data_IF_965289096035
#
_entry.id   IF_965289096035
#
_cell.length_a   1.000
_cell.length_b   1.000
_cell.length_c   1.000
_cell.angle_alpha   90.00
_cell.angle_beta   90.00
_cell.angle_gamma   90.00
#
_symmetry.space_group_name_H-M   'P 1'
#
loop_
_entity.id
_entity.type
_entity.pdbx_description
1 polymer ?
#
# COMPACT_ATOMS: atom_id res chain seq x y z
N UNK A 1 1.69 -15.14 26.41
CA UNK A 1 1.27 -16.07 25.12
C UNK A 1 2.38 -15.09 24.21
N UNK A 2 3.63 -15.35 23.62
CA UNK A 2 4.10 -14.74 22.31
C UNK A 2 3.58 -13.93 21.49
N UNK A 3 3.44 -13.16 21.09
CA UNK A 3 2.97 -12.13 19.67
C UNK A 3 3.33 -12.52 18.34
N UNK A 4 4.44 -13.74 18.05
CA UNK A 4 5.25 -14.35 17.25
C UNK A 4 3.62 -15.01 16.46
N UNK A 5 2.71 -15.67 17.26
CA UNK A 5 1.83 -16.26 16.70
C UNK A 5 1.07 -15.93 16.11
N UNK A 6 0.34 -14.28 16.14
CA UNK A 6 -0.68 -13.39 16.23
C UNK A 6 -0.76 -12.85 14.65
N UNK A 7 0.18 -12.99 14.19
CA UNK A 7 0.67 -12.38 12.96
C UNK A 7 1.53 -12.79 11.76
N UNK A 8 0.99 -12.60 10.63
CA UNK A 8 1.72 -13.38 9.20
C UNK A 8 2.91 -13.14 9.40
N UNK A 9 3.68 -14.69 8.80
CA UNK A 9 5.17 -14.12 8.85
C UNK A 9 5.80 -12.71 8.19
N UNK A 10 7.00 -12.36 7.92
CA UNK A 10 7.07 -11.13 7.04
C UNK A 10 7.25 -11.64 5.63
N UNK A 11 7.07 -12.80 5.10
CA UNK A 11 6.91 -13.41 3.43
C UNK A 11 5.57 -13.60 3.08
N UNK A 12 4.86 -13.93 3.81
CA UNK A 12 3.13 -14.03 3.75
C UNK A 12 2.66 -12.78 3.70
N UNK A 13 2.85 -11.48 4.63
CA UNK A 13 2.20 -10.23 4.72
C UNK A 13 2.61 -9.50 2.99
N UNK A 14 3.81 -9.77 3.43
CA UNK A 14 4.61 -9.20 1.77
C UNK A 14 3.92 -10.12 0.38
N UNK A 15 3.48 -11.13 0.28
CA UNK A 15 3.05 -11.72 -0.48
C UNK A 15 1.30 -11.23 -0.77
N UNK A 16 0.78 -10.96 0.57
CA UNK A 16 -0.63 -10.93 0.53
C UNK A 16 -0.83 -9.63 0.09
N UNK A 17 0.19 -8.46 0.65
CA UNK A 17 0.01 -6.97 0.21
C UNK A 17 0.45 -6.80 -1.32
N UNK A 18 1.10 -7.23 -1.58
CA UNK A 18 1.58 -7.10 -3.52
C UNK A 18 1.09 -7.92 -4.20
N UNK A 19 0.10 -8.82 -3.44
CA UNK A 19 -1.17 -9.07 -4.76
C UNK A 19 -2.31 -8.50 -4.50
N UNK A 20 -2.98 -7.90 -2.97
CA UNK A 20 -3.99 -6.96 -3.31
C UNK A 20 -3.32 -5.33 -3.76
N UNK A 21 -2.41 -5.00 -4.03
CA UNK A 21 -1.96 -4.01 -4.27
C UNK A 21 -2.02 -4.31 -5.73
N UNK A 22 -1.36 -4.79 -6.71
CA UNK A 22 -1.40 -5.36 -8.13
C UNK A 22 -2.93 -5.86 -8.43
N UNK A 23 -3.78 -6.59 -7.79
CA UNK A 23 -5.55 -6.48 -8.18
C UNK A 23 -5.94 -4.94 -7.77
N UNK A 24 -5.48 -4.12 -6.77
CA UNK A 24 -6.48 -3.05 -6.97
C UNK A 24 -5.87 -2.13 -8.20
N UNK A 25 -4.58 -1.98 -8.40
CA UNK A 25 -3.77 -1.30 -9.54
C UNK A 25 -4.90 -1.77 -11.07
N UNK A 26 -4.55 -3.08 -10.80
CA UNK A 26 -5.22 -4.02 -12.10
C UNK A 26 -7.09 -3.53 -12.31
N UNK A 27 -7.88 -3.27 -11.42
CA UNK A 27 -9.11 -2.84 -11.02
C UNK A 27 -9.06 -1.66 -12.03
N UNK A 28 -8.51 -0.55 -11.33
CA UNK A 28 -8.76 0.60 -11.36
C UNK A 28 -8.16 1.14 -13.01
N UNK A 29 -7.29 0.17 -13.43
CA UNK A 29 -7.05 0.51 -15.04
C UNK A 29 -8.06 0.10 -15.52
N UNK A 30 -9.26 -1.05 -15.58
CA UNK A 30 -10.61 -1.45 -15.96
C UNK A 30 -11.33 -0.50 -15.75
N UNK A 31 -11.40 0.03 -14.56
CA UNK A 31 -12.45 0.88 -14.24
C UNK A 31 -12.35 2.44 -14.20
N UNK A 32 -11.46 3.19 -14.60
CA UNK A 32 -11.08 4.36 -15.38
C UNK A 32 -10.30 4.45 -16.75
N UNK A 33 -11.11 5.34 -17.51
CA UNK A 33 -10.53 4.62 -19.08
C UNK A 33 -9.13 5.46 -19.80
N UNK A 34 -8.89 6.30 -18.83
CA UNK A 34 -8.20 7.29 -18.84
C UNK A 34 -6.53 6.57 -18.80
N UNK A 35 -6.83 4.95 -18.07
CA UNK A 35 -5.75 4.65 -17.63
C UNK A 35 -5.97 3.40 -18.27
N UNK A 36 -6.39 2.99 -19.12
CA UNK A 36 -6.95 1.72 -19.81
C UNK A 36 -5.58 1.29 -20.96
N UNK A 37 -4.68 0.86 -20.87
CA UNK A 37 -3.48 0.33 -21.95
C UNK A 37 -2.09 1.36 -21.58
N UNK A 38 -2.08 1.86 -20.66
CA UNK A 38 -0.92 2.75 -20.08
C UNK A 38 0.04 1.52 -18.92
N UNK A 39 1.16 1.64 -19.33
CA UNK A 39 1.98 0.95 -18.52
C UNK A 39 2.76 1.64 -17.70
N UNK A 40 2.34 1.04 -16.48
CA UNK A 40 2.74 1.49 -14.89
C UNK A 40 4.46 1.00 -14.63
N UNK A 41 4.67 2.08 -14.16
CA UNK A 41 6.03 2.10 -13.50
C UNK A 41 5.89 1.34 -11.95
N UNK A 42 6.87 0.03 -11.80
CA UNK A 42 6.49 -0.78 -10.55
C UNK A 42 8.43 -0.41 -9.69
N UNK A 43 8.06 -0.36 -8.76
CA UNK A 43 9.31 -0.53 -7.81
C UNK A 43 8.94 -1.19 -6.87
N UNK A 44 9.52 -2.36 -6.63
CA UNK A 44 9.50 -3.27 -5.41
C UNK A 44 9.66 -2.41 -4.20
N UNK A 45 10.31 -2.06 -3.43
CA UNK A 45 10.37 -1.48 -2.53
C UNK A 45 11.93 -1.71 -2.05
N UNK A 46 12.42 -2.05 -0.67
CA UNK A 46 13.49 -2.19 0.20
C UNK A 46 13.08 -2.95 1.49
N UNK A 47 13.55 -4.28 1.80
CA UNK A 47 13.54 -4.75 3.14
C UNK A 47 14.42 -4.26 3.70
N UNK A 48 14.00 -3.75 5.29
CA UNK A 48 14.46 -3.48 6.08
C UNK A 48 14.69 -3.93 7.21
N UNK A 49 15.77 -3.87 8.43
CA UNK A 49 15.38 -3.91 10.23
C UNK A 49 14.64 -3.18 10.89
N UNK A 50 13.33 -3.05 11.21
CA UNK A 50 12.47 -2.20 11.53
C UNK A 50 12.21 -2.16 13.37
N UNK A 51 12.51 -2.80 13.65
CA UNK A 51 12.22 -3.23 15.11
C UNK A 51 13.07 -4.82 15.96
N UNK A 52 13.36 -4.83 17.07
CA UNK A 52 13.81 -5.81 17.70
C UNK A 52 13.24 -6.06 19.00
N UNK A 53 12.85 -7.49 19.34
CA UNK A 53 12.17 -7.92 20.59
C UNK A 53 12.97 -7.52 21.15
N UNK A 54 12.43 -8.06 22.68
CA UNK A 54 13.28 -7.92 24.12
C UNK A 54 14.87 -9.23 24.07
N UNK A 55 14.32 -10.08 23.32
CA UNK A 55 15.53 -11.25 22.88
C UNK A 55 16.82 -11.01 22.18
N UNK A 56 16.30 -9.70 21.19
CA UNK A 56 17.23 -8.80 20.25
C UNK A 56 16.85 -9.79 19.03
N UNK A 57 15.72 -10.06 18.66
CA UNK A 57 15.37 -11.00 17.40
C UNK A 57 14.76 -9.88 16.75
N UNK A 58 15.10 -9.83 15.69
CA UNK A 58 15.02 -8.41 14.82
C UNK A 58 13.73 -8.62 13.80
N UNK A 59 12.80 -7.80 13.30
CA UNK A 59 11.85 -7.85 12.35
C UNK A 59 12.13 -6.84 11.44
N UNK A 60 11.13 -7.41 10.30
CA UNK A 60 11.44 -6.73 9.07
C UNK A 60 10.09 -6.07 8.42
N UNK A 61 10.50 -5.14 7.81
CA UNK A 61 9.58 -4.26 6.97
C UNK A 61 9.76 -4.33 5.85
N UNK A 62 8.84 -4.04 4.57
CA UNK A 62 9.32 -3.30 3.44
C UNK A 62 8.32 -2.27 3.39
N UNK A 63 9.28 -1.23 2.82
CA UNK A 63 8.93 -0.01 2.55
C UNK A 63 9.57 0.33 0.87
N UNK A 64 8.66 1.29 0.62
CA UNK A 64 8.65 2.03 -0.90
C UNK A 64 8.26 1.19 -2.10
N UNK A 65 7.49 0.29 -2.03
CA UNK A 65 6.97 -0.34 -2.89
C UNK A 65 5.35 0.54 -3.54
N UNK A 66 5.92 0.29 -4.76
CA UNK A 66 5.11 1.73 -5.31
C UNK A 66 4.86 1.44 -6.98
N UNK A 67 3.60 1.57 -7.44
CA UNK A 67 3.27 1.63 -8.89
C UNK A 67 2.89 2.86 -8.89
N UNK A 68 3.54 3.89 -10.74
CA UNK A 68 3.39 5.56 -10.71
C UNK A 68 3.15 5.21 -12.37
N UNK A 69 2.10 6.10 -12.47
CA UNK A 69 1.77 6.69 -14.05
C UNK A 69 1.96 8.48 -14.01
N UNK A 70 2.69 8.68 -14.90
CA UNK A 70 2.18 10.49 -15.76
C UNK A 70 1.51 10.18 -16.78
N UNK A 71 0.51 10.97 -15.85
CA UNK A 71 -1.00 10.27 -16.62
C UNK A 71 -2.19 11.53 -16.15
N UNK A 72 -2.78 12.31 -16.90
CA UNK A 72 -3.71 13.62 -16.98
C UNK A 72 -5.22 12.80 -16.52
N UNK A 73 -5.77 12.96 -15.20
CA UNK A 73 -6.93 12.46 -14.93
C UNK A 73 -8.16 13.89 -14.53
N UNK A 74 -8.94 13.50 -14.39
CA UNK A 74 -10.17 14.44 -14.58
C UNK A 74 -10.40 14.42 -12.55
N UNK A 75 -11.15 15.11 -12.28
CA UNK A 75 -11.89 15.10 -11.12
C UNK A 75 -13.11 14.23 -11.30
N UNK A 76 -13.79 13.59 -12.16
CA UNK A 76 -14.79 12.86 -12.29
C UNK A 76 -14.04 11.49 -12.13
N UNK A 77 -12.59 11.28 -12.23
CA UNK A 77 -11.33 10.28 -12.47
C UNK A 77 -11.12 9.81 -11.37
N UNK A 78 -11.13 10.66 -10.67
CA UNK A 78 -10.01 11.10 -8.91
C UNK A 78 -11.15 10.27 -8.49
N UNK A 79 -12.36 10.89 -8.51
CA UNK A 79 -13.76 10.20 -7.35
C UNK A 79 -14.17 8.48 -7.76
N UNK A 80 -14.08 8.13 -9.13
CA UNK A 80 -14.02 6.85 -9.25
C UNK A 80 -13.42 6.39 -8.68
N UNK A 81 -11.49 6.73 -8.47
CA UNK A 81 -10.68 6.05 -7.89
C UNK A 81 -11.12 5.92 -6.34
N UNK A 82 -11.16 7.00 -5.80
CA UNK A 82 -11.78 6.87 -4.34
C UNK A 82 -13.18 5.56 -4.26
N UNK A 83 -13.82 5.93 -5.11
CA UNK A 83 -14.90 5.25 -4.91
C UNK A 83 -14.18 3.26 -5.30
N UNK A 84 -13.75 3.21 -6.09
CA UNK A 84 -12.94 1.72 -6.11
C UNK A 84 -12.24 1.24 -5.50
N UNK A 85 -11.54 2.82 -4.34
CA UNK A 85 -10.19 2.14 -3.52
C UNK A 85 -10.79 2.05 -2.33
N UNK A 86 -12.42 2.68 -1.55
CA UNK A 86 -12.62 2.70 -0.71
C UNK A 86 -13.24 1.01 -0.38
N UNK A 87 -14.00 0.62 -2.07
CA UNK A 87 -14.72 -0.51 -1.94
C UNK A 87 -13.83 -1.99 -1.73
N UNK A 88 -12.64 -1.76 -2.48
CA UNK A 88 -11.39 -2.43 -2.60
C UNK A 88 -10.63 -3.03 -1.15
N UNK A 89 -10.11 -1.84 -0.88
CA UNK A 89 -9.60 -1.94 0.26
C UNK A 89 -10.06 -1.94 2.08
N UNK A 90 -11.45 -1.48 1.88
CA UNK A 90 -12.55 -2.05 2.77
C UNK A 90 -13.14 -3.39 3.13
N UNK A 91 -12.30 -3.68 1.95
CA UNK A 91 -12.64 -5.35 2.08
C UNK A 91 -11.37 -6.27 2.48
N UNK A 92 -10.11 -5.50 2.29
CA UNK A 92 -9.23 -6.18 2.98
C UNK A 92 -9.36 -6.06 4.14
N UNK A 93 -7.54 -6.41 4.76
CA UNK A 93 -7.09 -6.18 6.15
C UNK A 93 -6.67 -4.86 6.64
N UNK A 94 -6.55 -3.73 4.83
CA UNK A 94 -6.63 -2.21 5.31
C UNK A 94 -7.36 -1.74 5.51
N UNK A 95 -8.64 -1.99 6.21
CA UNK A 95 -9.75 -1.48 5.76
C UNK A 95 -10.18 -0.80 6.75
N UNK A 96 -8.94 0.27 7.18
CA UNK A 96 -8.96 1.95 7.93
C UNK A 96 -8.63 2.76 6.77
N UNK A 97 -10.02 3.93 6.20
CA UNK A 97 -9.72 4.42 5.29
C UNK A 97 -10.02 5.85 5.41
N UNK A 98 -8.76 6.66 5.08
CA UNK A 98 -8.80 7.92 4.98
C UNK A 98 -8.81 9.01 3.47
N UNK A 99 -9.34 10.07 4.03
CA UNK A 99 -9.52 10.65 2.27
C UNK A 99 -9.27 12.42 2.92
N UNK A 100 -7.85 12.51 2.53
CA UNK A 100 -6.95 13.99 3.07
C UNK A 100 -7.68 14.76 2.09
N UNK A 101 -8.66 15.75 2.17
CA UNK A 101 -9.08 16.69 1.25
C UNK A 101 -8.18 17.97 1.52
N UNK A 102 -7.64 18.54 2.33
CA UNK A 102 -6.81 19.95 2.40
C UNK A 102 -6.57 20.07 0.93
N UNK A 103 -5.99 19.56 0.15
CA UNK A 103 -5.69 19.78 -0.77
C UNK A 103 -6.19 19.86 -2.61
N UNK A 104 -7.19 19.53 -2.15
CA UNK A 104 -8.02 18.94 -3.36
C UNK A 104 -8.79 19.87 -4.21
N UNK A 105 -8.75 21.10 -3.80
CA UNK A 105 -8.84 22.57 -4.60
C UNK A 105 -7.74 23.03 -5.58
N UNK A 106 -6.25 22.35 -5.00
CA UNK A 106 -5.40 22.63 -5.78
C UNK A 106 -4.83 21.48 -6.85
N UNK A 107 -5.94 20.52 -6.89
CA UNK A 107 -6.00 19.77 -8.14
C UNK A 107 -5.36 18.26 -7.23
N UNK A 108 -4.87 18.29 -5.82
CA UNK A 108 -4.45 16.88 -4.70
C UNK A 108 -5.11 16.10 -4.32
N UNK A 109 -5.20 14.52 -4.47
CA UNK A 109 -6.13 13.60 -3.86
C UNK A 109 -5.22 13.02 -2.94
N UNK A 110 -5.98 12.55 -1.89
CA UNK A 110 -5.13 11.61 -1.06
C UNK A 110 -5.70 10.67 -0.22
N UNK A 111 -5.61 9.48 -0.79
CA UNK A 111 -6.40 8.82 0.07
C UNK A 111 -5.29 7.51 0.73
N UNK A 112 -5.83 7.39 1.97
CA UNK A 112 -4.98 6.41 2.45
C UNK A 112 -5.60 5.19 3.15
N UNK A 113 -5.12 3.88 3.24
CA UNK A 113 -5.54 2.31 3.82
C UNK A 113 -4.80 2.22 4.51
N UNK A 114 -5.11 1.71 5.80
CA UNK A 114 -4.10 1.15 6.82
C UNK A 114 -4.84 -0.24 7.82
N UNK A 115 -3.77 -0.71 8.12
CA UNK A 115 -4.49 -1.16 9.85
C UNK A 115 -3.72 -0.96 10.95
N UNK A 116 -4.63 -1.65 11.62
CA UNK A 116 -3.90 -1.40 13.30
C UNK A 116 -2.52 -1.81 13.56
N UNK A 117 -1.99 -3.20 12.10
CA UNK A 117 -0.82 -3.62 12.49
C UNK A 117 0.13 -2.44 12.24
N UNK A 118 -0.11 -1.23 11.24
CA UNK A 118 0.96 -0.64 10.66
C UNK A 118 1.39 -0.77 8.95
N UNK A 119 0.38 -1.66 8.35
CA UNK A 119 0.69 -1.61 7.21
C UNK A 119 -0.18 -0.86 6.45
N UNK A 120 0.57 0.01 5.37
CA UNK A 120 -0.26 0.97 4.77
C UNK A 120 -0.44 1.51 2.89
N UNK A 121 -1.63 2.03 2.65
CA UNK A 121 -1.17 1.78 1.27
C UNK A 121 -1.99 3.90 0.86
N UNK A 122 -0.55 4.49 0.38
CA UNK A 122 -1.34 5.94 -0.10
C UNK A 122 -1.64 5.89 -1.67
N UNK A 123 -2.50 6.48 -2.36
CA UNK A 123 -3.03 6.64 -3.60
C UNK A 123 -2.30 7.95 -3.48
N UNK A 124 -1.77 8.86 -4.29
CA UNK A 124 -1.39 10.62 -4.65
C UNK A 124 -2.03 10.43 -5.92
N UNK A 125 -3.27 11.31 -6.24
CA UNK A 125 -3.47 12.11 -7.78
C UNK A 125 -3.55 12.96 -7.60
N UNK A 126 -2.78 14.07 -8.77
CA UNK A 126 -2.31 15.01 -9.21
C UNK A 126 -2.90 15.60 -10.46
N UNK A 127 -3.56 16.06 -10.21
CA UNK A 127 -4.60 16.90 -11.70
C UNK A 127 -3.71 17.70 -12.42
N UNK A 128 -4.08 17.85 -13.91
CA UNK A 128 -3.28 19.04 -14.63
C UNK A 128 -3.85 19.99 -13.48
N UNK A 129 -2.64 21.14 -13.76
CA UNK A 129 -3.19 22.44 -13.40
C UNK A 129 -1.22 22.91 -13.47
N UNK A 130 -1.46 24.28 -13.43
CA UNK A 130 -0.09 25.29 -13.41
C UNK A 130 0.87 24.67 -12.86
N UNK A 131 0.34 24.41 -11.49
CA UNK A 131 1.30 23.74 -9.53
C UNK A 131 1.83 22.53 -9.93
N UNK A 132 1.30 21.26 -10.85
CA UNK A 132 1.93 20.09 -10.25
C UNK A 132 1.66 19.82 -12.01
N UNK A 133 2.90 18.63 -11.86
CA UNK A 133 2.53 17.23 -12.73
C UNK A 133 1.75 16.30 -12.61
N UNK A 134 0.98 16.07 -13.45
CA UNK A 134 0.10 14.90 -13.75
C UNK A 134 0.36 13.66 -13.74
N UNK A 135 0.15 12.97 -12.51
CA UNK A 135 0.13 11.67 -12.48
C UNK A 135 -0.29 11.24 -11.14
N UNK A 136 -0.69 9.74 -11.45
CA UNK A 136 -1.22 8.77 -10.11
C UNK A 136 0.20 8.22 -9.39
N UNK A 137 -0.02 8.05 -8.25
CA UNK A 137 1.24 7.61 -7.15
C UNK A 137 0.52 6.79 -6.58
N UNK A 138 1.26 4.99 -6.33
CA UNK A 138 0.58 4.47 -5.00
C UNK A 138 2.08 4.07 -4.46
N UNK A 139 1.71 4.29 -3.30
CA UNK A 139 2.82 3.97 -2.16
C UNK A 139 2.83 2.85 -1.38
N UNK A 140 3.08 2.02 -0.97
CA UNK A 140 2.67 1.14 -0.17
C UNK A 140 3.95 0.73 1.00
N UNK A 141 3.39 0.27 2.37
CA UNK A 141 4.41 -0.61 3.05
C UNK A 141 3.89 -1.53 3.96
N UNK A 142 4.80 -2.41 4.20
CA UNK A 142 4.80 -3.44 4.88
C UNK A 142 5.10 -3.34 6.47
N UNK A 143 4.48 -3.12 7.71
CA UNK A 143 4.89 -3.28 8.90
C UNK A 143 5.69 -4.71 9.59
N UNK A 144 6.33 -4.22 10.73
CA UNK A 144 7.45 -5.02 11.59
C UNK A 144 6.70 -6.06 11.57
N UNK A 145 7.04 -7.12 10.79
CA UNK A 145 6.87 -9.06 11.01
C UNK A 145 8.05 -9.92 11.18
N UNK A 146 8.07 -10.58 12.00
CA UNK A 146 8.70 -11.74 12.17
C UNK A 146 9.31 -12.84 10.78
N UNK A 147 10.17 -12.87 10.25
CA UNK A 147 11.02 -14.01 9.18
C UNK A 147 10.25 -15.28 9.51
N UNK A 148 9.56 -15.98 8.67
CA UNK A 148 9.58 -17.59 8.25
C UNK A 148 10.62 -17.96 9.33
N UNK A 149 11.59 -17.92 8.84
CA UNK A 149 12.99 -18.29 9.72
C UNK A 149 13.39 -18.20 11.25
N UNK A 150 12.61 -16.96 11.61
CA UNK A 150 12.78 -16.41 13.17
C UNK A 150 11.74 -17.03 13.94
N UNK A 151 10.02 -17.31 13.13
CA UNK A 151 9.32 -18.47 13.76
C UNK A 151 9.46 -19.76 14.02
N UNK A 152 10.54 -20.25 12.83
CA UNK A 152 10.48 -21.55 13.08
C UNK A 152 11.74 -21.98 14.03
N UNK A 153 12.99 -21.39 14.09
CA UNK A 153 13.93 -21.26 15.07
C UNK A 153 13.14 -20.82 16.41
N UNK A 154 12.27 -20.16 16.76
CA UNK A 154 11.34 -19.84 17.79
C UNK A 154 10.86 -21.15 18.53
N UNK A 155 10.03 -21.98 17.71
CA UNK A 155 9.64 -23.13 17.93
C UNK A 155 10.54 -24.19 18.06
N UNK A 156 11.71 -24.30 17.28
CA UNK A 156 12.97 -25.41 17.48
C UNK A 156 13.36 -25.27 18.80
N UNK A 157 13.72 -24.14 19.59
CA UNK A 157 14.42 -23.84 20.89
C UNK A 157 13.43 -24.00 21.53
N UNK A 158 12.02 -24.42 21.89
CA UNK A 158 11.45 -25.04 23.09
C UNK A 158 11.26 -26.31 22.93
#
# INVERSE_FOLDING_TARGET
>A
MSNIDRLDTFEVACKHFLGDFSNFKNLISTQVQSLDGLEWSFEKGSTKVCSADEKGLKKRCKVGIKYSLLVELSQIDAETIWTEFSRFWGATTLNQLERVCSNEELGRYQFIANNSIGDELTCDIYLPNEWNIPQLNMLGCVSARYRKVDVQEFYEKK
#
